data_IF_829491781597
#
_entry.id   IF_829491781597
#
_cell.length_a   1.000
_cell.length_b   1.000
_cell.length_c   1.000
_cell.angle_alpha   90.00
_cell.angle_beta   90.00
_cell.angle_gamma   90.00
#
_symmetry.space_group_name_H-M   'P 1'
#
loop_
_entity.id
_entity.type
_entity.pdbx_description
1 polymer ?
#
# COMPACT_ATOMS: atom_id res chain seq x y z
N UNK A 1 -2.66 12.71 11.92
CA UNK A 1 -1.21 12.72 11.24
C UNK A 1 -0.41 11.46 10.82
N UNK A 2 -0.89 10.70 10.75
CA UNK A 2 -0.21 9.44 10.64
C UNK A 2 0.10 9.57 8.69
N UNK A 3 0.03 10.69 8.21
CA UNK A 3 0.60 10.40 7.21
C UNK A 3 2.23 11.07 6.89
N UNK A 4 2.82 11.33 8.29
CA UNK A 4 4.11 12.29 8.60
C UNK A 4 5.17 11.04 7.45
N UNK A 5 4.94 9.82 7.87
CA UNK A 5 6.65 9.26 7.23
C UNK A 5 6.06 8.10 6.31
N UNK A 6 4.41 8.59 5.54
CA UNK A 6 4.21 8.27 4.08
C UNK A 6 4.71 9.43 3.19
N UNK A 7 4.68 10.68 4.03
CA UNK A 7 5.24 11.48 2.39
C UNK A 7 6.79 11.69 2.50
N UNK A 8 7.34 11.22 3.51
CA UNK A 8 8.59 11.20 3.45
C UNK A 8 8.99 10.30 2.51
N UNK A 9 8.66 8.48 2.98
CA UNK A 9 8.50 7.33 1.72
C UNK A 9 7.97 8.00 0.37
N UNK A 10 7.12 8.56 0.10
CA UNK A 10 7.12 8.77 -1.53
C UNK A 10 7.88 9.54 -1.88
N UNK A 11 8.76 10.62 -1.42
CA UNK A 11 9.26 11.92 -1.42
C UNK A 11 10.73 11.00 -2.11
N UNK A 12 11.60 9.89 -0.78
CA UNK A 12 12.72 9.23 -1.79
C UNK A 12 12.39 8.66 -2.85
N UNK A 13 11.14 7.56 -2.94
CA UNK A 13 10.81 6.85 -3.90
C UNK A 13 10.74 7.70 -5.08
N UNK A 14 10.73 9.05 -5.05
CA UNK A 14 10.54 9.96 -6.47
C UNK A 14 12.20 10.22 -6.52
N UNK A 15 12.78 10.59 -5.43
CA UNK A 15 14.11 10.82 -6.00
C UNK A 15 15.04 9.46 -6.61
N UNK A 16 14.51 8.43 -6.13
CA UNK A 16 14.95 7.38 -6.75
C UNK A 16 14.27 6.62 -7.95
N UNK A 17 13.35 6.69 -8.55
CA UNK A 17 12.41 6.49 -9.45
C UNK A 17 13.28 7.67 -10.98
N UNK A 18 13.61 8.78 -10.39
CA UNK A 18 14.12 9.65 -11.10
C UNK A 18 15.68 9.53 -11.57
N UNK A 19 16.37 8.78 -10.48
CA UNK A 19 17.67 8.35 -10.82
C UNK A 19 17.73 7.42 -11.68
N UNK A 20 16.76 6.37 -11.28
CA UNK A 20 16.80 5.40 -12.28
C UNK A 20 16.36 5.29 -13.21
N UNK A 21 15.51 6.71 -13.66
CA UNK A 21 14.84 6.77 -15.34
C UNK A 21 16.32 7.54 -16.03
N UNK A 22 16.91 8.29 -15.02
CA UNK A 22 17.99 9.30 -15.80
C UNK A 22 19.59 8.06 -15.93
N UNK A 23 19.21 7.20 -15.17
CA UNK A 23 20.16 6.02 -15.56
C UNK A 23 19.68 4.85 -16.73
N UNK A 24 18.55 4.90 -16.62
CA UNK A 24 18.30 3.70 -17.66
C UNK A 24 18.18 4.58 -19.48
N UNK A 25 18.04 5.89 -19.06
CA UNK A 25 17.99 6.95 -20.23
C UNK A 25 19.86 6.86 -20.93
N UNK A 26 20.93 7.13 -19.38
CA UNK A 26 22.20 7.11 -19.58
C UNK A 26 22.24 5.62 -20.36
N UNK A 27 21.98 4.53 -20.09
CA UNK A 27 22.27 3.09 -20.75
C UNK A 27 21.43 2.81 -22.52
N UNK A 28 20.41 3.27 -22.65
CA UNK A 28 19.54 3.23 -23.71
C UNK A 28 20.35 4.17 -24.84
N UNK A 29 20.58 5.48 -24.52
CA UNK A 29 21.40 6.18 -25.16
C UNK A 29 23.22 5.50 -25.33
N UNK A 30 23.78 4.95 -24.78
CA UNK A 30 24.97 4.10 -24.62
C UNK A 30 24.75 3.06 -25.71
N UNK A 31 23.61 2.25 -25.72
CA UNK A 31 23.74 1.13 -26.48
C UNK A 31 23.29 1.81 -28.03
N UNK A 32 22.21 2.67 -28.01
CA UNK A 32 21.84 3.41 -29.20
C UNK A 32 23.47 3.83 -30.11
N UNK A 33 24.49 4.35 -29.19
CA UNK A 33 25.26 5.28 -29.62
C UNK A 33 26.62 3.61 -30.19
N UNK A 34 26.60 2.52 -29.60
CA UNK A 34 27.49 1.86 -29.95
C UNK A 34 26.62 1.18 -31.33
N UNK A 35 25.36 0.86 -31.56
CA UNK A 35 24.54 0.58 -32.75
C UNK A 35 24.77 1.20 -33.41
N UNK A 36 25.29 2.64 -33.68
CA UNK A 36 25.11 3.38 -34.62
C UNK A 36 23.67 4.54 -34.65
N UNK A 37 22.75 4.00 -34.22
CA UNK A 37 21.37 4.74 -34.17
C UNK A 37 21.40 6.45 -33.67
N UNK A 38 20.57 6.93 -34.21
CA UNK A 38 20.22 8.58 -33.35
C UNK A 38 19.07 7.89 -32.19
N UNK A 39 20.25 8.40 -31.03
CA UNK A 39 18.84 8.33 -29.78
C UNK A 39 17.81 9.21 -29.90
N UNK A 40 17.07 8.72 -29.61
CA UNK A 40 15.50 9.14 -29.30
C UNK A 40 15.16 9.81 -27.75
N UNK A 41 14.98 10.55 -27.28
CA UNK A 41 14.87 10.47 -25.68
C UNK A 41 13.44 10.25 -25.50
N UNK A 42 13.66 9.32 -23.97
CA UNK A 42 12.72 8.48 -23.70
C UNK A 42 11.60 9.38 -22.96
N UNK A 43 10.59 10.11 -23.82
CA UNK A 43 9.46 11.55 -23.22
C UNK A 43 8.68 10.32 -22.79
N UNK A 44 8.99 10.02 -21.41
CA UNK A 44 8.13 9.73 -20.06
C UNK A 44 8.58 10.24 -19.14
N UNK A 45 7.74 11.63 -18.66
CA UNK A 45 8.14 11.92 -17.07
C UNK A 45 7.03 11.25 -16.12
N UNK A 46 7.21 9.76 -16.55
CA UNK A 46 6.48 8.53 -15.57
C UNK A 46 7.21 8.24 -14.49
N UNK A 47 6.84 8.19 -13.41
CA UNK A 47 7.10 7.36 -12.57
C UNK A 47 6.98 5.81 -12.80
N UNK A 48 8.89 5.21 -12.58
CA UNK A 48 9.15 4.30 -12.82
C UNK A 48 9.35 2.94 -11.82
N UNK A 49 8.53 3.55 -10.59
CA UNK A 49 8.88 2.85 -9.58
C UNK A 49 7.74 1.56 -9.41
N UNK A 50 7.48 1.11 -8.49
CA UNK A 50 6.64 -0.13 -8.10
C UNK A 50 4.58 0.77 -7.86
N UNK A 51 3.96 0.03 -8.00
CA UNK A 51 2.74 0.78 -7.50
C UNK A 51 2.57 1.28 -6.19
N UNK A 52 2.46 2.39 -6.20
CA UNK A 52 2.24 2.70 -4.42
C UNK A 52 0.46 3.22 -4.42
N UNK A 53 -0.17 2.66 -3.45
CA UNK A 53 -1.46 2.84 -3.11
C UNK A 53 -1.66 3.68 -2.06
N UNK A 54 -2.25 4.93 -1.84
CA UNK A 54 -2.53 5.80 -0.54
C UNK A 54 -3.73 5.46 -0.21
N UNK A 55 -3.95 5.39 1.03
CA UNK A 55 -5.21 5.85 2.13
C UNK A 55 -5.47 6.70 2.72
N UNK A 56 -5.91 7.79 2.57
CA UNK A 56 -5.71 9.19 3.68
C UNK A 56 -7.12 9.12 4.36
N UNK A 57 -7.15 9.46 5.47
CA UNK A 57 -8.49 9.99 6.08
C UNK A 57 -7.98 11.20 6.60
N UNK A 58 -9.35 12.17 6.27
CA UNK A 58 -9.54 13.37 7.31
C UNK A 58 -10.99 13.87 7.44
N UNK A 59 -11.22 15.01 8.45
CA UNK A 59 -12.89 15.52 8.40
C UNK A 59 -13.02 15.95 6.99
N UNK A 60 -12.14 16.86 6.72
CA UNK A 60 -13.16 18.07 4.97
C UNK A 60 -11.94 18.03 4.54
N UNK A 61 -11.97 18.57 3.00
CA UNK A 61 -10.87 18.50 2.22
C UNK A 61 -10.36 19.80 2.32
N UNK A 62 -11.12 20.69 2.40
CA UNK A 62 -11.28 22.37 2.79
C UNK A 62 -10.60 22.50 4.44
N UNK A 63 -10.67 21.97 5.23
CA UNK A 63 -10.41 21.73 6.67
C UNK A 63 -8.99 21.51 6.94
N UNK A 64 -9.37 20.08 6.64
CA UNK A 64 -7.57 19.09 7.40
C UNK A 64 -6.98 18.07 6.61
N UNK A 65 -7.42 18.29 5.23
CA UNK A 65 -6.49 17.66 3.65
C UNK A 65 -5.31 17.85 3.98
N UNK A 66 -4.05 16.93 5.22
CA UNK A 66 -2.71 17.63 5.44
C UNK A 66 -2.31 17.45 3.72
N UNK A 67 -1.64 18.47 3.38
CA UNK A 67 -0.81 18.10 2.00
C UNK A 67 -1.55 17.88 0.81
N UNK A 68 -2.84 18.10 0.74
CA UNK A 68 -3.85 17.79 -0.35
C UNK A 68 -3.76 18.04 -1.70
N UNK A 69 -3.16 19.26 -1.49
CA UNK A 69 -1.99 20.01 -2.90
C UNK A 69 -1.06 18.76 -3.50
N UNK A 70 -0.31 18.81 -2.81
CA UNK A 70 0.79 17.88 -3.02
C UNK A 70 0.65 16.50 -3.57
N UNK A 71 -1.03 15.84 -2.46
CA UNK A 71 -0.90 14.06 -2.63
C UNK A 71 -1.56 14.62 -4.07
N UNK A 72 -2.22 15.75 -4.18
CA UNK A 72 -3.87 14.60 -5.45
C UNK A 72 -2.33 15.69 -7.10
N UNK A 73 -1.43 16.18 -6.66
CA UNK A 73 -0.36 16.21 -8.07
C UNK A 73 0.22 15.13 -8.07
N UNK A 74 0.67 14.17 -6.86
CA UNK A 74 1.70 12.82 -6.52
C UNK A 74 0.52 12.09 -7.55
N UNK A 75 -0.95 12.05 -7.38
CA UNK A 75 -1.86 11.33 -7.87
C UNK A 75 -1.77 11.28 -9.50
N UNK A 76 -2.27 12.72 -9.82
CA UNK A 76 -2.10 13.26 -11.00
C UNK A 76 -1.14 13.36 -12.55
N UNK A 77 0.21 12.63 -11.32
CA UNK A 77 1.45 12.40 -12.04
C UNK A 77 1.57 10.99 -12.02
N UNK A 78 0.91 10.48 -11.34
CA UNK A 78 0.80 8.58 -11.07
C UNK A 78 2.25 8.45 -10.54
N UNK A 79 2.64 9.15 -9.84
CA UNK A 79 3.29 8.38 -8.91
C UNK A 79 2.58 7.94 -7.52
N UNK A 80 1.19 7.57 -7.16
CA UNK A 80 0.82 6.69 -6.44
C UNK A 80 -0.86 7.13 -7.18
N UNK A 81 -1.52 5.90 -6.71
CA UNK A 81 -2.77 5.99 -6.54
C UNK A 81 -3.39 6.29 -4.83
N UNK A 82 -4.25 7.52 -5.32
CA UNK A 82 -4.76 7.94 -3.44
C UNK A 82 -6.45 7.90 -3.45
N UNK A 83 -6.56 7.14 -2.78
CA UNK A 83 -7.73 7.03 -2.18
C UNK A 83 -8.00 7.86 -0.67
N UNK A 84 -9.27 8.73 -0.78
CA UNK A 84 -9.59 10.13 -0.06
C UNK A 84 -11.01 9.78 0.95
N UNK A 85 -10.76 9.59 2.40
CA UNK A 85 -11.92 9.44 3.13
C UNK A 85 -12.25 10.67 3.95
N UNK A 86 -13.43 11.17 3.08
CA UNK A 86 -13.62 12.59 4.42
C UNK A 86 -15.05 12.36 4.98
N UNK A 87 -14.51 12.15 6.10
CA UNK A 87 -15.71 11.54 7.21
C UNK A 87 -16.67 12.74 7.20
N UNK A 88 -16.76 14.16 6.80
CA UNK A 88 -17.95 15.08 7.35
C UNK A 88 -18.34 16.03 6.26
N UNK A 89 -18.26 15.10 5.29
CA UNK A 89 -18.32 16.12 3.51
C UNK A 89 -19.79 15.98 2.98
N UNK A 90 -20.12 14.22 4.07
CA UNK A 90 -21.41 13.92 3.41
C UNK A 90 -22.46 13.47 4.68
N UNK A 91 -23.37 13.23 4.07
CA UNK A 91 -24.29 12.63 5.63
C UNK A 91 -23.54 11.03 5.84
N UNK A 92 -23.28 9.99 5.45
CA UNK A 92 -22.81 9.05 5.48
C UNK A 92 -21.08 9.13 6.25
N UNK A 93 -20.85 8.40 7.06
CA UNK A 93 -19.20 8.58 7.88
C UNK A 93 -18.81 7.87 6.84
N UNK A 94 -17.67 8.10 6.24
CA UNK A 94 -16.72 7.55 5.13
C UNK A 94 -15.15 7.68 5.80
N UNK A 95 -14.71 6.84 6.15
CA UNK A 95 -13.49 6.24 6.68
C UNK A 95 -12.38 5.65 5.66
N UNK A 96 -11.23 5.13 6.51
CA UNK A 96 -10.18 4.57 4.96
C UNK A 96 -10.35 3.09 4.66
N UNK A 97 -10.65 2.79 6.07
CA UNK A 97 -11.51 1.07 6.31
C UNK A 97 -12.64 0.39 5.41
N UNK A 98 -13.40 1.27 4.74
CA UNK A 98 -14.18 1.96 3.70
C UNK A 98 -13.83 1.79 2.00
N UNK A 99 -13.20 2.67 1.92
CA UNK A 99 -12.33 2.74 1.30
C UNK A 99 -11.24 1.52 0.59
N UNK A 100 -10.54 1.16 1.82
CA UNK A 100 -10.35 -0.14 1.67
C UNK A 100 -10.67 -1.28 1.20
N UNK A 101 -12.23 -1.24 1.70
CA UNK A 101 -12.58 -2.49 1.21
C UNK A 101 -13.34 -2.50 -0.19
N UNK A 102 -13.90 -1.04 -0.55
CA UNK A 102 -14.10 -0.45 -1.90
C UNK A 102 -12.57 -1.15 -2.73
N UNK A 103 -11.49 -0.74 -2.65
CA UNK A 103 -10.35 -1.23 -3.24
C UNK A 103 -9.71 -3.09 -3.19
N UNK A 104 -10.54 -3.56 -2.36
CA UNK A 104 -9.76 -4.82 -1.98
C UNK A 104 -9.64 -5.80 -2.95
N UNK A 105 -9.89 -5.96 -4.26
CA UNK A 105 -9.57 -6.80 -5.43
C UNK A 105 -7.64 -6.35 -5.69
N UNK A 106 -7.75 -4.68 -5.66
CA UNK A 106 -6.17 -3.94 -6.18
C UNK A 106 -5.38 -4.30 -5.25
N UNK A 107 -5.58 -4.06 -3.80
CA UNK A 107 -5.33 -4.42 -2.53
C UNK A 107 -4.39 -6.00 -2.36
N UNK A 108 -5.50 -6.98 -2.87
CA UNK A 108 -5.04 -7.81 -2.83
C UNK A 108 -3.69 -8.35 -4.00
N UNK A 109 -4.48 -7.64 -5.24
CA UNK A 109 -2.95 -8.13 -5.92
C UNK A 109 -1.96 -7.69 -5.71
N UNK A 110 -1.70 -6.64 -5.11
CA UNK A 110 -0.55 -5.97 -4.70
C UNK A 110 0.32 -7.09 -3.21
N UNK A 111 -0.58 -6.93 -2.59
CA UNK A 111 0.04 -7.52 -1.38
C UNK A 111 0.28 -9.12 -1.81
N UNK A 112 -0.37 -9.93 -2.38
CA UNK A 112 -0.73 -11.32 -3.11
C UNK A 112 0.28 -11.84 -3.96
N UNK A 113 0.35 -11.30 -5.21
CA UNK A 113 0.53 -11.71 -6.47
C UNK A 113 1.89 -10.55 -6.77
N UNK A 114 1.56 -8.97 -6.01
CA UNK A 114 3.23 -8.64 -6.57
C UNK A 114 3.91 -8.30 -5.14
N UNK A 115 4.12 -8.83 -4.29
CA UNK A 115 4.85 -9.11 -3.44
C UNK A 115 4.98 -7.76 -2.26
N UNK A 116 4.09 -6.84 -2.61
CA UNK A 116 3.50 -5.69 -1.67
C UNK A 116 3.60 -5.69 -0.35
N UNK A 117 4.00 -4.54 -0.17
CA UNK A 117 3.93 -4.24 1.31
C UNK A 117 3.11 -3.25 2.00
N UNK A 118 2.46 -3.78 3.27
CA UNK A 118 1.09 -3.12 3.88
C UNK A 118 1.84 -2.30 5.11
N UNK A 119 1.52 -0.71 4.98
CA UNK A 119 1.62 -0.10 6.41
C UNK A 119 0.31 0.76 6.84
N UNK A 120 0.35 1.02 8.19
CA UNK A 120 -0.49 1.32 8.98
C UNK A 120 -0.06 2.77 9.98
N UNK A 121 -0.05 4.14 9.82
CA UNK A 121 0.26 4.98 10.60
C UNK A 121 -0.87 6.01 11.34
N UNK A 122 -1.17 5.99 12.07
CA UNK A 122 -2.17 6.92 13.35
C UNK A 122 -2.51 6.79 13.91
N UNK A 123 -3.62 6.76 14.17
CA UNK A 123 -4.92 6.48 15.65
C UNK A 123 -4.34 4.91 16.26
N UNK A 124 -3.89 4.94 16.80
CA UNK A 124 -4.08 3.04 17.41
C UNK A 124 -5.81 2.37 18.12
N UNK A 125 -5.73 3.82 18.66
CA UNK A 125 -7.34 3.85 19.54
C UNK A 125 -8.38 2.70 18.43
N UNK A 126 -8.88 3.63 17.63
CA UNK A 126 -9.96 3.11 16.57
C UNK A 126 -9.17 3.03 14.98
N UNK A 127 -8.63 4.17 14.65
CA UNK A 127 -8.41 3.51 12.98
C UNK A 127 -7.38 2.35 12.95
N UNK A 128 -6.49 2.16 13.53
CA UNK A 128 -5.37 0.86 12.87
C UNK A 128 -5.88 -0.67 13.32
N UNK A 129 -7.53 -0.74 14.27
CA UNK A 129 -7.73 -2.05 14.23
C UNK A 129 -8.76 -1.89 13.75
N UNK A 130 -9.68 -1.12 12.92
CA UNK A 130 -10.44 -0.95 11.97
C UNK A 130 -9.80 -1.19 10.28
N UNK A 131 -8.89 -1.08 10.20
CA UNK A 131 -8.11 -1.02 8.85
C UNK A 131 -7.77 -2.83 8.95
N UNK A 132 -7.18 -3.28 9.85
CA UNK A 132 -6.54 -4.52 10.31
C UNK A 132 -7.90 -5.63 9.98
N UNK A 133 -8.93 -5.15 10.54
CA UNK A 133 -10.12 -5.83 10.93
C UNK A 133 -10.74 -5.87 9.05
N UNK A 134 -10.24 -4.70 7.94
CA UNK A 134 -10.74 -4.69 7.32
C UNK A 134 -9.81 -5.98 6.41
N UNK A 135 -8.62 -5.61 6.22
CA UNK A 135 -7.00 -6.12 5.45
C UNK A 135 -7.85 -7.87 6.07
N UNK A 136 -7.94 -8.14 7.03
CA UNK A 136 -7.88 -9.48 7.63
C UNK A 136 -9.51 -9.76 6.49
N UNK A 137 -10.68 -9.21 6.70
CA UNK A 137 -11.94 -9.66 5.78
C UNK A 137 -10.69 -9.84 3.99
N UNK A 138 -10.34 -8.65 3.61
CA UNK A 138 -10.08 -8.85 2.13
C UNK A 138 -8.99 -10.52 1.84
N UNK A 139 -7.73 -10.57 3.17
CA UNK A 139 -7.42 -11.92 3.21
C UNK A 139 -8.36 -13.22 2.68
N UNK A 140 -9.08 -13.40 3.97
CA UNK A 140 -9.69 -14.12 3.79
C UNK A 140 -11.07 -14.29 2.85
N UNK A 141 -11.52 -13.36 2.04
CA UNK A 141 -12.23 -13.74 1.26
C UNK A 141 -11.39 -13.94 -0.15
N UNK A 142 -10.71 -13.81 -0.29
CA UNK A 142 -9.35 -14.20 -1.24
C UNK A 142 -8.41 -15.05 -1.37
N UNK A 143 -8.30 -15.87 -0.20
CA UNK A 143 -7.35 -16.87 0.08
C UNK A 143 -7.58 -18.07 -0.92
N UNK A 144 -7.04 -18.87 -1.58
CA UNK A 144 -7.98 -20.34 -2.00
C UNK A 144 -8.03 -21.05 -1.13
N UNK A 145 -8.51 -22.08 -1.14
CA UNK A 145 -8.88 -23.34 -0.35
C UNK A 145 -7.81 -24.20 0.16
N UNK A 146 -7.11 -23.86 -0.93
CA UNK A 146 -5.27 -24.74 -0.64
C UNK A 146 -4.75 -24.01 0.36
N UNK A 147 -4.22 -22.69 0.10
CA UNK A 147 -3.52 -21.82 0.83
C UNK A 147 -4.27 -21.59 2.55
N UNK A 148 -5.58 -21.58 2.37
CA UNK A 148 -6.38 -21.68 3.36
C UNK A 148 -6.09 -22.77 4.44
N UNK A 149 -6.37 -23.99 3.79
CA UNK A 149 -5.42 -25.48 4.47
C UNK A 149 -4.53 -25.12 5.27
N UNK A 150 -3.37 -24.92 4.20
CA UNK A 150 -1.87 -24.84 4.59
C UNK A 150 -1.73 -23.44 5.85
N UNK A 151 -2.33 -22.53 5.66
CA UNK A 151 -2.20 -21.46 7.20
C UNK A 151 -2.94 -22.24 8.27
N UNK A 152 -4.32 -23.10 8.25
CA UNK A 152 -4.93 -23.76 9.15
C UNK A 152 -3.49 -24.74 9.66
N UNK A 153 -2.93 -25.39 8.99
CA UNK A 153 -2.21 -26.90 9.33
C UNK A 153 -0.86 -25.91 10.21
N UNK A 154 -0.73 -24.74 9.81
CA UNK A 154 0.20 -23.67 10.21
C UNK A 154 -0.05 -23.13 11.63
N UNK A 155 -1.69 -23.04 11.47
CA UNK A 155 -1.90 -21.97 13.31
C UNK A 155 -1.94 -23.42 13.91
N UNK A 156 -2.76 -24.87 13.19
CA UNK A 156 -2.64 -26.04 14.38
C UNK A 156 -1.49 -26.52 15.50
N UNK A 157 -0.32 -26.55 14.39
CA UNK A 157 0.59 -26.62 14.49
C UNK A 157 1.89 -25.61 15.87
N UNK A 158 0.87 -24.97 15.81
CA UNK A 158 1.56 -23.40 16.64
C UNK A 158 0.75 -23.21 17.65
N UNK A 159 -0.87 -23.73 17.96
CA UNK A 159 -1.38 -23.73 18.69
C UNK A 159 -1.15 -24.58 20.45
N UNK A 160 -1.17 -23.90 21.39
CA UNK A 160 -1.26 -24.56 22.53
C UNK A 160 -2.24 -25.41 23.08
N UNK A 161 -1.82 -26.32 23.74
CA UNK A 161 -3.18 -27.51 23.74
C UNK A 161 -4.45 -26.78 24.39
N UNK A 162 -5.65 -27.02 24.17
CA UNK A 162 -6.61 -26.25 24.63
C UNK A 162 -7.34 -25.05 23.86
N UNK A 163 -6.60 -24.27 22.85
CA UNK A 163 -6.67 -23.29 22.47
C UNK A 163 -6.80 -23.63 21.35
N UNK A 164 -8.09 -22.38 20.66
CA UNK A 164 -8.63 -22.53 19.52
C UNK A 164 -7.52 -21.90 18.50
N UNK A 165 -7.52 -22.25 17.01
CA UNK A 165 -5.98 -22.29 16.37
C UNK A 165 -6.59 -20.56 15.64
N UNK A 166 -5.49 -19.82 15.33
CA UNK A 166 -6.04 -18.71 14.70
C UNK A 166 -6.50 -18.85 12.98
N UNK A 167 -7.41 -18.00 12.87
CA UNK A 167 -8.05 -17.97 11.53
C UNK A 167 -7.16 -18.09 10.60
N UNK A 168 -7.26 -18.40 9.35
CA UNK A 168 -6.08 -18.61 8.37
C UNK A 168 -5.51 -16.92 7.90
N UNK A 169 -6.70 -16.38 7.52
CA UNK A 169 -6.06 -14.37 7.60
C UNK A 169 -5.43 -13.98 8.09
N UNK A 170 -5.63 -14.17 9.70
CA UNK A 170 -4.49 -13.84 10.47
C UNK A 170 -3.01 -14.60 10.42
N UNK A 171 -3.21 -15.65 10.25
CA UNK A 171 -1.66 -16.45 9.69
C UNK A 171 -1.24 -15.90 8.45
N UNK A 172 -1.97 -15.89 8.00
CA UNK A 172 -1.44 -14.53 6.87
C UNK A 172 -0.91 -13.56 7.01
N UNK A 173 -1.23 -12.96 7.91
CA UNK A 173 -1.23 -11.64 8.34
C UNK A 173 0.31 -11.36 9.20
N UNK A 174 0.21 -12.45 10.07
CA UNK A 174 1.24 -12.85 10.83
C UNK A 174 2.34 -13.18 10.27
N UNK A 175 2.35 -14.00 8.88
CA UNK A 175 3.56 -13.97 8.48
C UNK A 175 4.22 -12.93 7.36
N UNK A 176 3.10 -11.95 7.05
CA UNK A 176 3.88 -10.82 6.56
C UNK A 176 4.27 -9.85 7.08
N UNK A 177 3.84 -10.13 8.71
CA UNK A 177 4.38 -8.95 10.03
C UNK A 177 5.78 -9.54 9.83
N UNK A 178 6.38 -11.14 9.90
CA UNK A 178 7.53 -11.61 10.44
C UNK A 178 8.45 -11.60 8.91
N UNK A 179 8.06 -11.05 7.89
CA UNK A 179 8.79 -10.87 6.50
C UNK A 179 9.10 -8.98 6.72
N UNK A 180 8.44 -8.71 7.74
CA UNK A 180 8.46 -7.22 7.56
C UNK A 180 7.17 -6.35 6.07
N UNK A 181 6.12 -7.38 5.92
CA UNK A 181 5.69 -6.46 4.98
C UNK A 181 4.47 -6.25 5.44
N UNK A 182 4.26 -6.29 6.15
CA UNK A 182 3.06 -5.72 7.09
C UNK A 182 4.01 -5.19 8.46
N UNK A 183 3.90 -3.35 8.32
CA UNK A 183 4.22 -3.00 9.73
C UNK A 183 3.15 -1.83 10.18
N UNK A 184 2.87 -1.32 11.25
CA UNK A 184 2.51 -0.59 12.05
C UNK A 184 3.20 0.47 12.69
N UNK A 185 2.66 1.76 12.30
CA UNK A 185 3.21 3.26 13.46
C UNK A 185 2.29 3.88 14.15
N UNK A 186 1.85 3.34 15.10
CA UNK A 186 0.47 3.49 15.48
C UNK A 186 0.69 4.32 17.19
N UNK A 187 -0.28 5.40 17.38
CA UNK A 187 -0.06 6.21 18.89
C UNK A 187 -1.20 6.22 19.54
N UNK A 188 -1.58 6.65 20.55
CA UNK A 188 -2.69 6.67 21.49
C UNK A 188 -3.15 8.77 21.60
#
# INVERSE_FOLDING_TARGET
TGLAPFRAFIAHRLLEGKAQAAAREAAAAAADAEAGRKHKSLEDGKYHGGEMVLFFGCRRKDQDFLYGKQLTKWAKDKVLTLHTAFSREQTAKVYVQDRLRGAADAVWALLHDQGGHFYVCGDASSMAGAVEAALLQIIGARLSPEEAAALRAQAAAKAAPGTQPAEPAQVYLDNLSATGRYQRDVWY
#
